data_IF_282469394267
#
_entry.id   IF_282469394267
#
_cell.length_a   1.000
_cell.length_b   1.000
_cell.length_c   1.000
_cell.angle_alpha   90.00
_cell.angle_beta   90.00
_cell.angle_gamma   90.00
#
_symmetry.space_group_name_H-M   'P 1'
#
loop_
_entity.id
_entity.type
_entity.pdbx_description
1 polymer ?
#
# COMPACT_ATOMS: atom_id res chain seq x y z
N UNK A 1 42.78 -15.31 -66.94
CA UNK A 1 43.57 -14.46 -66.04
C UNK A 1 42.22 -14.29 -64.90
N UNK A 2 41.86 -15.57 -63.81
CA UNK A 2 41.04 -15.42 -63.11
C UNK A 2 41.08 -14.71 -61.20
N UNK A 3 40.34 -13.48 -60.98
CA UNK A 3 40.67 -12.20 -59.87
C UNK A 3 40.09 -13.52 -58.98
N UNK A 4 40.71 -13.90 -57.62
CA UNK A 4 40.04 -14.60 -56.58
C UNK A 4 39.21 -13.87 -56.40
N UNK A 5 37.63 -14.22 -55.71
CA UNK A 5 36.87 -14.26 -55.02
C UNK A 5 37.35 -14.11 -53.40
N UNK A 6 37.81 -12.98 -52.90
CA UNK A 6 38.17 -12.72 -51.35
C UNK A 6 37.00 -13.29 -50.71
N UNK A 7 37.41 -14.47 -49.35
CA UNK A 7 36.35 -14.79 -48.68
C UNK A 7 36.10 -13.10 -47.77
N UNK A 8 34.99 -12.70 -48.11
CA UNK A 8 34.43 -11.69 -46.94
C UNK A 8 34.83 -12.58 -45.43
N UNK A 9 35.30 -12.22 -44.64
CA UNK A 9 34.92 -12.61 -43.08
C UNK A 9 33.59 -12.64 -42.83
N UNK A 10 33.40 -13.60 -42.60
CA UNK A 10 31.50 -14.01 -42.11
C UNK A 10 31.70 -13.59 -40.70
N UNK A 11 32.72 -12.94 -39.95
CA UNK A 11 32.89 -12.68 -38.33
C UNK A 11 32.61 -11.42 -38.07
N UNK A 12 32.52 -10.27 -39.06
CA UNK A 12 31.25 -8.87 -38.92
C UNK A 12 29.75 -9.21 -38.80
N UNK A 13 29.02 -9.91 -39.45
CA UNK A 13 27.90 -10.38 -39.55
C UNK A 13 27.68 -10.87 -37.75
N UNK A 14 28.25 -11.95 -37.06
CA UNK A 14 27.86 -12.05 -35.44
C UNK A 14 28.08 -11.00 -34.45
N UNK A 15 28.60 -9.88 -34.81
CA UNK A 15 27.88 -8.55 -34.00
C UNK A 15 26.93 -8.28 -34.07
N UNK A 16 26.03 -8.90 -33.82
CA UNK A 16 24.76 -8.16 -33.48
C UNK A 16 24.37 -8.21 -32.21
N UNK A 17 24.72 -6.78 -31.50
CA UNK A 17 23.89 -6.97 -29.91
C UNK A 17 24.34 -7.80 -29.11
N UNK A 18 26.14 -8.01 -28.63
CA UNK A 18 26.53 -8.51 -27.90
C UNK A 18 25.48 -8.55 -26.34
N UNK A 19 25.08 -9.64 -26.21
CA UNK A 19 24.70 -10.28 -24.93
C UNK A 19 25.69 -11.18 -24.50
N UNK A 20 26.06 -9.93 -23.94
CA UNK A 20 26.62 -10.58 -22.43
C UNK A 20 25.32 -11.30 -21.54
N UNK A 21 25.38 -12.36 -21.85
CA UNK A 21 24.60 -13.52 -21.06
C UNK A 21 24.90 -12.88 -19.66
N UNK A 22 24.41 -11.97 -18.74
CA UNK A 22 24.87 -11.67 -17.29
C UNK A 22 24.68 -13.11 -16.65
N UNK A 23 25.87 -13.75 -15.45
CA UNK A 23 24.94 -14.70 -15.08
C UNK A 23 24.00 -14.24 -14.08
N UNK A 24 23.26 -15.00 -13.60
CA UNK A 24 21.80 -14.26 -12.72
C UNK A 24 22.41 -13.99 -11.24
N UNK A 25 21.86 -12.79 -10.88
CA UNK A 25 21.98 -12.35 -9.81
C UNK A 25 21.70 -13.85 -8.79
N UNK A 26 22.81 -13.80 -7.43
CA UNK A 26 22.84 -15.23 -6.77
C UNK A 26 23.02 -14.09 -5.19
N UNK A 27 21.81 -14.09 -4.49
CA UNK A 27 21.24 -14.13 -3.14
C UNK A 27 22.47 -13.84 -2.48
N UNK A 28 22.92 -15.02 -2.41
CA UNK A 28 24.10 -15.42 -1.38
C UNK A 28 25.78 -14.89 -1.69
N UNK A 29 25.83 -14.50 -3.05
CA UNK A 29 27.49 -13.67 -3.28
C UNK A 29 27.02 -12.23 -2.84
N UNK A 30 25.70 -11.40 -2.09
CA UNK A 30 26.09 -10.08 -1.61
C UNK A 30 25.08 -10.00 0.02
N UNK A 31 26.17 -9.07 0.52
CA UNK A 31 25.78 -8.47 1.67
C UNK A 31 24.07 -8.38 2.19
N UNK A 32 23.48 -8.49 3.24
CA UNK A 32 22.27 -8.00 3.65
C UNK A 32 21.82 -6.31 3.57
N UNK A 33 23.34 -5.68 3.70
CA UNK A 33 22.73 -4.05 3.52
C UNK A 33 22.67 -3.84 1.94
N UNK A 34 23.08 -4.61 1.48
CA UNK A 34 22.99 -4.54 -0.45
C UNK A 34 21.81 -4.84 -0.87
N UNK A 35 21.37 -6.23 -0.25
CA UNK A 35 19.93 -6.52 0.05
C UNK A 35 18.91 -5.39 0.12
N UNK A 36 19.11 -4.85 1.16
CA UNK A 36 18.47 -3.52 2.15
C UNK A 36 18.65 -2.56 0.97
N UNK A 37 19.24 -2.24 0.72
CA UNK A 37 19.63 -0.65 0.05
C UNK A 37 19.04 -0.76 -1.45
N UNK A 38 19.01 -1.96 -2.19
CA UNK A 38 18.86 -2.19 -3.45
C UNK A 38 17.25 -2.87 -3.28
N UNK A 39 17.13 -3.68 -2.50
CA UNK A 39 15.38 -5.00 -2.49
C UNK A 39 14.38 -3.89 -1.56
N UNK A 40 14.88 -3.20 -0.46
CA UNK A 40 14.23 -2.78 0.32
C UNK A 40 14.35 -4.00 1.92
N UNK A 41 14.49 -5.26 1.51
CA UNK A 41 14.37 -6.29 2.22
C UNK A 41 15.95 -7.01 2.59
N UNK A 42 15.87 -7.94 3.67
CA UNK A 42 16.70 -8.37 4.19
C UNK A 42 16.45 -10.45 3.91
N UNK A 43 18.15 -11.15 3.84
CA UNK A 43 17.68 -11.81 2.62
C UNK A 43 16.60 -13.15 3.57
N UNK A 44 16.84 -12.89 4.67
CA UNK A 44 15.66 -14.21 5.71
C UNK A 44 14.26 -13.77 5.03
N UNK A 45 13.88 -12.03 5.11
CA UNK A 45 12.59 -12.13 4.47
C UNK A 45 11.92 -12.12 3.09
N UNK A 46 13.47 -12.26 2.15
CA UNK A 46 13.36 -12.77 0.42
C UNK A 46 12.90 -14.05 0.69
N UNK A 47 13.71 -15.22 1.20
CA UNK A 47 13.54 -16.44 1.12
C UNK A 47 12.25 -16.75 1.77
N UNK A 48 11.83 -16.08 3.10
CA UNK A 48 10.37 -16.53 3.14
C UNK A 48 9.58 -16.07 2.57
N UNK A 49 9.64 -14.85 1.50
CA UNK A 49 8.41 -15.00 0.64
C UNK A 49 8.82 -15.53 -0.93
N UNK A 50 9.72 -16.24 -0.60
CA UNK A 50 10.48 -17.49 -1.54
C UNK A 50 9.47 -18.84 -1.31
N UNK A 51 9.57 -18.70 -0.12
CA UNK A 51 8.51 -20.07 0.18
C UNK A 51 7.23 -19.72 -0.02
N UNK A 52 7.13 -18.62 0.61
CA UNK A 52 5.29 -18.23 0.37
C UNK A 52 4.71 -18.41 -0.88
N UNK A 53 5.82 -17.53 -2.22
CA UNK A 53 5.15 -17.57 -3.31
C UNK A 53 5.53 -18.71 -4.19
N UNK A 54 6.43 -19.61 -4.07
CA UNK A 54 7.19 -20.48 -4.49
C UNK A 54 6.98 -21.07 -5.31
N UNK A 55 5.56 -22.13 -4.96
CA UNK A 55 4.40 -22.62 -6.02
C UNK A 55 4.20 -22.01 -7.02
N UNK A 56 3.12 -20.97 -7.05
CA UNK A 56 1.95 -19.99 -7.52
C UNK A 56 3.40 -19.24 -8.89
N UNK A 57 5.04 -19.12 -8.34
CA UNK A 57 5.80 -18.53 -9.51
C UNK A 57 6.48 -19.35 -9.91
N UNK A 58 6.96 -20.90 -9.59
CA UNK A 58 7.30 -22.15 -10.34
C UNK A 58 6.54 -22.42 -11.25
N UNK A 59 7.38 -22.42 -12.54
CA UNK A 59 6.84 -23.37 -13.83
C UNK A 59 7.18 -24.45 -14.32
N UNK A 60 5.99 -24.99 -14.50
CA UNK A 60 6.97 -26.69 -14.95
C UNK A 60 7.20 -26.69 -16.29
N UNK A 61 8.77 -26.36 -16.82
CA UNK A 61 9.11 -26.34 -18.34
C UNK A 61 10.41 -26.82 -18.41
N UNK A 62 10.16 -27.13 -19.79
CA UNK A 62 11.42 -28.00 -20.33
C UNK A 62 12.57 -26.60 -20.21
N UNK A 63 12.27 -25.42 -20.39
CA UNK A 63 13.21 -24.59 -21.63
C UNK A 63 14.72 -24.62 -20.45
N UNK A 64 15.83 -24.55 -20.59
CA UNK A 64 16.98 -24.30 -20.00
C UNK A 64 17.07 -22.69 -19.26
N UNK A 65 17.39 -22.71 -18.08
CA UNK A 65 17.55 -21.53 -17.74
C UNK A 65 16.12 -20.33 -17.46
N UNK A 66 14.80 -21.47 -17.19
CA UNK A 66 13.61 -20.81 -16.90
C UNK A 66 14.17 -19.96 -15.56
N UNK A 67 13.31 -18.71 -15.90
CA UNK A 67 13.63 -17.45 -14.59
C UNK A 67 13.04 -18.30 -13.40
N UNK A 68 14.05 -17.85 -11.81
CA UNK A 68 13.22 -18.70 -10.83
C UNK A 68 12.86 -18.21 -10.02
N UNK A 69 12.28 -18.77 -8.68
CA UNK A 69 10.78 -17.62 -7.77
C UNK A 69 11.68 -16.85 -7.44
N UNK A 70 12.87 -17.09 -7.01
CA UNK A 70 13.51 -15.65 -6.06
C UNK A 70 14.32 -14.89 -7.08
N UNK A 71 14.58 -15.03 -8.59
CA UNK A 71 14.91 -14.00 -9.29
C UNK A 71 13.60 -13.48 -9.81
N UNK A 72 12.50 -13.94 -9.88
CA UNK A 72 10.79 -13.16 -10.02
C UNK A 72 10.75 -11.71 -8.52
N UNK A 73 11.03 -12.62 -7.72
CA UNK A 73 10.68 -12.23 -6.45
C UNK A 73 11.55 -10.65 -6.02
N UNK A 74 13.38 -11.11 -6.66
CA UNK A 74 13.87 -10.01 -6.86
C UNK A 74 14.02 -8.82 -7.73
N UNK A 75 13.56 -8.91 -8.71
CA UNK A 75 12.85 -8.00 -9.74
C UNK A 75 11.98 -7.69 -9.16
N UNK A 76 10.65 -8.12 -8.80
CA UNK A 76 9.62 -7.63 -8.30
C UNK A 76 9.51 -6.97 -6.90
N UNK A 77 10.64 -6.60 -5.66
CA UNK A 77 10.92 -6.24 -4.94
C UNK A 77 11.41 -4.76 -5.56
N UNK A 78 12.55 -5.09 -6.12
CA UNK A 78 13.58 -3.87 -6.94
C UNK A 78 12.67 -2.48 -7.52
N UNK A 79 11.91 -3.31 -8.10
CA UNK A 79 10.55 -2.31 -8.84
C UNK A 79 9.59 -1.61 -7.64
N UNK A 80 9.43 -2.40 -6.78
CA UNK A 80 8.21 -1.42 -5.90
C UNK A 80 9.08 -0.41 -4.68
N UNK A 81 10.70 -1.06 -4.66
CA UNK A 81 11.34 0.08 -3.79
C UNK A 81 12.08 0.89 -4.64
N UNK A 82 12.79 0.65 -5.37
CA UNK A 82 13.10 1.99 -6.03
C UNK A 82 12.60 2.73 -6.64
N UNK A 83 11.08 2.72 -7.11
CA UNK A 83 10.37 4.12 -7.69
C UNK A 83 11.57 4.32 -9.01
N UNK A 84 11.93 3.60 -9.48
CA UNK A 84 12.76 3.85 -10.73
C UNK A 84 12.01 3.08 -11.82
N UNK A 85 12.06 3.49 -13.42
CA UNK A 85 12.02 2.50 -14.33
C UNK A 85 12.58 1.01 -14.65
N UNK A 86 11.76 0.02 -14.65
CA UNK A 86 12.40 -1.18 -14.60
C UNK A 86 13.70 -1.42 -15.36
N UNK A 87 14.04 -0.92 -16.44
CA UNK A 87 14.74 -0.79 -16.89
C UNK A 87 16.47 -1.11 -15.86
N UNK A 88 16.46 -0.37 -15.30
CA UNK A 88 17.42 -0.14 -14.36
C UNK A 88 17.84 -1.22 -13.67
N UNK A 89 16.54 -2.36 -12.90
CA UNK A 89 16.89 -3.26 -12.25
C UNK A 89 16.73 -4.47 -12.89
N UNK A 90 16.42 -4.51 -14.21
CA UNK A 90 16.76 -5.37 -15.20
C UNK A 90 17.98 -6.01 -15.51
N UNK A 91 18.60 -4.90 -15.39
CA UNK A 91 20.41 -5.35 -15.91
C UNK A 91 20.72 -5.06 -14.70
N UNK A 92 20.94 -4.63 -13.41
CA UNK A 92 20.92 -5.29 -12.27
C UNK A 92 21.44 -6.64 -11.77
N UNK A 93 19.96 -7.25 -12.02
CA UNK A 93 19.56 -8.63 -12.42
C UNK A 93 19.78 -9.83 -13.08
N UNK A 94 20.20 -9.00 -14.47
CA UNK A 94 20.64 -9.86 -15.80
C UNK A 94 19.20 -10.35 -16.51
N UNK A 95 18.51 -9.56 -16.35
CA UNK A 95 16.94 -10.23 -17.56
C UNK A 95 16.49 -8.69 -18.22
N UNK A 96 15.98 -9.54 -19.45
CA UNK A 96 15.50 -8.58 -20.58
C UNK A 96 14.15 -7.76 -19.93
N UNK A 97 14.11 -6.41 -19.96
CA UNK A 97 12.73 -6.01 -19.62
C UNK A 97 11.82 -6.35 -20.10
N UNK A 98 11.30 -7.40 -21.11
CA UNK A 98 10.34 -7.81 -20.89
C UNK A 98 10.13 -8.98 -19.89
N UNK A 99 11.44 -9.67 -19.18
CA UNK A 99 11.68 -10.80 -18.88
C UNK A 99 10.94 -9.97 -17.12
N UNK A 100 11.66 -8.80 -16.89
CA UNK A 100 11.51 -7.93 -15.64
C UNK A 100 9.76 -7.14 -15.84
N UNK A 101 9.19 -6.77 -16.89
CA UNK A 101 7.48 -6.86 -16.88
C UNK A 101 6.63 -8.05 -16.78
N UNK A 102 6.91 -9.65 -17.05
CA UNK A 102 6.23 -10.48 -16.33
C UNK A 102 7.03 -10.98 -15.09
N UNK A 103 7.82 -10.58 -14.82
CA UNK A 103 8.21 -11.50 -12.89
C UNK A 103 7.30 -10.34 -11.96
N UNK A 104 7.20 -8.76 -12.64
CA UNK A 104 6.57 -8.19 -11.61
C UNK A 104 5.02 -8.25 -11.79
N UNK A 105 4.42 -8.59 -13.19
CA UNK A 105 3.03 -8.85 -12.78
C UNK A 105 3.03 -10.26 -12.17
N UNK A 106 3.83 -11.68 -12.67
CA UNK A 106 3.62 -12.59 -11.76
C UNK A 106 3.30 -12.45 -10.35
N UNK A 107 4.53 -11.62 -9.45
CA UNK A 107 4.43 -11.44 -8.11
C UNK A 107 3.16 -10.26 -8.38
N UNK A 108 3.21 -9.83 -8.07
CA UNK A 108 1.53 -8.54 -8.13
C UNK A 108 0.99 -9.71 -7.77
N UNK A 109 0.73 -10.71 -9.07
CA UNK A 109 -0.82 -11.36 -8.38
C UNK A 109 -0.48 -12.36 -7.84
N UNK A 110 0.47 -12.77 -7.71
CA UNK A 110 1.12 -13.78 -6.22
C UNK A 110 0.67 -13.47 -5.09
N UNK A 111 1.10 -12.11 -4.97
CA UNK A 111 0.62 -11.70 -3.58
C UNK A 111 -0.95 -11.18 -3.67
N UNK A 112 -1.34 -10.59 -4.35
CA UNK A 112 -2.94 -10.42 -4.42
C UNK A 112 -3.74 -11.45 -3.97
N UNK A 113 -2.86 -12.53 -4.41
CA UNK A 113 -3.70 -13.67 -4.02
C UNK A 113 -4.40 -14.27 -2.65
N UNK A 114 -2.72 -13.51 -2.15
CA UNK A 114 -2.66 -14.34 -0.54
C UNK A 114 -3.34 -12.83 0.42
N UNK A 115 -3.83 -11.67 -0.38
CA UNK A 115 -5.00 -10.63 0.19
C UNK A 115 -5.59 -10.75 1.30
N UNK A 116 -6.13 -11.89 1.18
CA UNK A 116 -6.65 -12.30 2.62
C UNK A 116 -6.63 -13.23 3.71
N UNK A 117 -5.36 -13.59 3.28
CA UNK A 117 -4.90 -14.27 4.07
C UNK A 117 -3.78 -13.06 5.16
N UNK A 118 -3.75 -12.21 4.66
CA UNK A 118 -3.04 -10.81 5.51
C UNK A 118 -2.89 -9.76 5.63
N UNK A 119 -4.51 -9.59 5.02
CA UNK A 119 -5.31 -8.24 5.23
C UNK A 119 -6.70 -8.89 5.73
N UNK A 120 -7.08 -8.46 6.56
CA UNK A 120 -8.59 -9.24 7.09
C UNK A 120 -8.65 -8.65 8.93
N UNK A 121 -10.20 -8.11 8.52
CA UNK A 121 -10.58 -7.49 9.95
C UNK A 121 -10.51 -8.38 11.52
N UNK A 122 -10.22 -8.23 12.58
CA UNK A 122 -10.35 -8.84 13.46
C UNK A 122 -11.60 -9.51 13.45
N UNK A 123 -11.72 -10.65 14.33
CA UNK A 123 -13.15 -11.53 14.66
C UNK A 123 -13.01 -11.89 16.28
N UNK A 124 -12.40 -11.88 17.10
CA UNK A 124 -11.80 -12.91 18.23
C UNK A 124 -12.28 -11.30 19.31
N UNK A 125 -12.39 -11.42 20.28
CA UNK A 125 -13.10 -10.70 21.46
C UNK A 125 -11.60 -10.23 22.23
N UNK A 126 -10.93 -11.12 22.02
CA UNK A 126 -9.69 -11.25 22.76
C UNK A 126 -8.29 -9.94 21.80
N UNK A 127 -8.49 -10.36 20.81
CA UNK A 127 -7.88 -9.61 19.72
C UNK A 127 -8.24 -7.98 19.55
N UNK A 128 -9.99 -8.16 19.63
CA UNK A 128 -10.82 -6.77 19.74
C UNK A 128 -9.91 -6.02 20.85
N UNK A 129 -10.33 -6.49 22.12
CA UNK A 129 -9.62 -6.33 23.54
C UNK A 129 -8.05 -5.68 23.51
N UNK A 130 -7.43 -6.47 22.89
CA UNK A 130 -6.06 -5.95 23.01
C UNK A 130 -6.12 -4.52 22.46
N UNK A 131 -6.69 -4.37 20.99
CA UNK A 131 -6.32 -3.22 19.49
C UNK A 131 -6.77 -1.82 20.60
N UNK A 132 -7.85 -2.61 21.54
CA UNK A 132 -8.94 -0.88 21.96
C UNK A 132 -7.72 -0.78 23.52
N UNK A 133 -6.95 -1.51 24.04
CA UNK A 133 -6.24 -0.76 24.85
C UNK A 133 -4.49 -0.48 24.22
N UNK A 134 -4.50 -1.04 22.86
CA UNK A 134 -3.12 -0.28 22.44
C UNK A 134 -3.55 1.27 22.03
N UNK A 135 -4.47 1.03 21.08
CA UNK A 135 -5.28 2.81 20.88
C UNK A 135 -5.49 3.86 21.90
N UNK A 136 -5.81 2.82 23.06
CA UNK A 136 -5.74 4.13 24.31
C UNK A 136 -4.73 4.18 25.18
N UNK A 137 -3.60 3.37 24.62
CA UNK A 137 -2.14 4.06 24.98
C UNK A 137 -1.34 5.60 24.03
N UNK A 138 -2.18 5.43 22.73
CA UNK A 138 -1.50 6.23 21.92
C UNK A 138 -2.13 7.86 22.50
N UNK A 139 -3.05 8.09 22.37
CA UNK A 139 -3.73 9.25 23.18
C UNK A 139 -4.65 9.29 24.09
N UNK A 140 -5.47 8.03 24.38
CA UNK A 140 -6.23 8.09 25.57
C UNK A 140 -7.60 7.83 24.36
N UNK A 141 -7.72 7.74 23.68
CA UNK A 141 -8.93 7.19 23.38
C UNK A 141 -9.84 6.04 23.21
N UNK A 142 -10.72 5.66 23.94
CA UNK A 142 -11.28 4.50 24.25
C UNK A 142 -11.77 3.98 23.26
N UNK A 143 -12.08 2.25 23.25
CA UNK A 143 -13.14 1.79 22.70
C UNK A 143 -12.43 1.54 20.94
N UNK A 144 -11.52 2.04 20.25
CA UNK A 144 -10.92 2.41 19.42
C UNK A 144 -10.54 0.63 18.59
N UNK A 145 -10.92 0.60 17.47
CA UNK A 145 -10.60 -0.63 16.92
C UNK A 145 -10.11 -0.78 15.70
N UNK A 146 -9.90 0.76 15.05
CA UNK A 146 -8.97 0.74 13.57
C UNK A 146 -9.03 2.04 13.53
N UNK A 147 -8.53 2.41 12.56
CA UNK A 147 -8.61 4.11 11.79
C UNK A 147 -8.70 3.70 10.36
N UNK A 148 -9.01 4.70 10.25
CA UNK A 148 -9.81 4.73 8.55
C UNK A 148 -9.31 5.89 8.48
N UNK A 149 -9.01 5.94 6.91
CA UNK A 149 -8.77 6.95 5.67
C UNK A 149 -8.64 6.31 4.75
N UNK A 150 -8.59 7.82 3.59
CA UNK A 150 -8.37 7.42 2.08
C UNK A 150 -7.05 8.30 1.84
N UNK A 151 -6.38 7.89 0.85
CA UNK A 151 -5.51 8.49 0.09
C UNK A 151 -4.85 7.78 -1.49
N UNK A 152 -5.01 9.06 -2.23
CA UNK A 152 -5.04 8.95 -3.40
C UNK A 152 -3.02 8.68 -3.87
N UNK A 153 -3.34 7.76 -4.46
CA UNK A 153 -1.84 7.16 -5.49
C UNK A 153 -1.84 7.64 -6.51
N UNK A 154 -0.76 8.30 -7.20
CA UNK A 154 -1.22 8.87 -8.80
C UNK A 154 -0.12 8.16 -10.06
N UNK A 155 -1.10 8.42 -10.50
CA UNK A 155 -1.00 7.30 -11.79
C UNK A 155 -1.32 8.25 -13.46
N UNK A 156 -0.54 7.46 -13.91
CA UNK A 156 -0.68 8.02 -15.63
C UNK A 156 -1.67 7.76 -15.85
N UNK A 157 -2.22 9.01 -16.38
CA UNK A 157 -3.33 9.24 -17.37
C UNK A 157 -3.64 7.96 -18.17
N UNK A 158 -4.51 7.20 -17.94
CA UNK A 158 -4.87 6.20 -18.77
C UNK A 158 -5.08 6.54 -20.03
N UNK A 159 -6.16 7.76 -20.34
CA UNK A 159 -6.42 8.64 -21.12
C UNK A 159 -6.53 10.26 -20.54
N UNK A 160 -5.55 11.00 -21.05
CA UNK A 160 -5.88 12.42 -20.93
C UNK A 160 -7.18 13.23 -20.90
N UNK A 161 -8.23 12.72 -21.66
CA UNK A 161 -9.52 13.36 -21.10
C UNK A 161 -10.22 12.47 -21.05
N UNK A 162 -9.85 11.40 -19.60
CA UNK A 162 -10.69 10.32 -19.07
C UNK A 162 -10.63 11.15 -17.03
N UNK A 163 -11.95 12.08 -17.18
CA UNK A 163 -11.62 12.59 -15.95
C UNK A 163 -12.06 11.84 -14.95
N UNK A 164 -12.12 10.40 -14.83
CA UNK A 164 -12.83 9.84 -13.69
C UNK A 164 -11.98 9.30 -12.97
N UNK A 165 -10.28 9.23 -13.24
CA UNK A 165 -9.41 9.45 -12.17
C UNK A 165 -9.24 11.10 -12.02
N UNK A 166 -9.36 11.63 -12.43
CA UNK A 166 -8.70 13.02 -12.06
C UNK A 166 -9.10 13.62 -10.28
N UNK A 167 -8.21 13.47 -9.38
CA UNK A 167 -8.98 14.02 -8.16
C UNK A 167 -9.26 15.46 -8.03
N UNK A 168 -9.36 16.13 -6.77
CA UNK A 168 -9.44 17.19 -6.38
C UNK A 168 -8.53 18.15 -6.46
N UNK A 169 -7.14 17.58 -6.66
CA UNK A 169 -6.09 18.04 -6.94
C UNK A 169 -5.83 18.57 -8.00
N UNK A 170 -6.01 17.73 -8.81
CA UNK A 170 -6.20 18.32 -10.53
C UNK A 170 -5.29 16.87 -11.18
N UNK A 171 -5.10 15.98 -10.43
CA UNK A 171 -4.03 14.49 -11.01
C UNK A 171 -4.43 13.12 -11.10
N UNK A 172 -4.53 12.41 -12.33
CA UNK A 172 -4.81 11.11 -12.20
C UNK A 172 -4.63 10.30 -10.98
N UNK A 173 -5.24 9.63 -10.17
CA UNK A 173 -5.21 9.18 -9.19
C UNK A 173 -6.11 7.48 -9.10
N UNK A 174 -5.31 6.79 -8.15
CA UNK A 174 -6.54 5.75 -7.79
C UNK A 174 -6.16 6.23 -5.88
N UNK A 175 -8.16 6.16 -5.78
CA UNK A 175 -8.35 6.31 -4.26
C UNK A 175 -8.32 5.19 -3.46
N UNK A 176 -7.26 5.39 -2.56
CA UNK A 176 -7.42 3.96 -2.09
C UNK A 176 -7.61 4.02 -0.36
N UNK A 177 -8.73 3.33 0.47
CA UNK A 177 -9.35 3.23 1.36
C UNK A 177 -8.69 2.39 1.93
N UNK A 178 -7.62 2.66 3.44
CA UNK A 178 -6.74 1.63 4.65
C UNK A 178 -7.69 1.62 5.68
N UNK A 179 -7.99 0.73 6.31
CA UNK A 179 -8.14 0.49 8.00
C UNK A 179 -7.15 0.02 8.36
N UNK A 180 -6.18 0.70 9.16
CA UNK A 180 -4.94 0.15 9.89
C UNK A 180 -5.16 -0.46 11.83
N UNK A 181 -4.17 -1.04 12.24
CA UNK A 181 -4.59 -1.22 13.85
C UNK A 181 -3.18 0.22 14.24
N UNK A 182 -2.93 0.12 15.64
CA UNK A 182 -2.51 0.90 16.37
C UNK A 182 -1.20 1.45 16.06
N UNK A 183 -0.17 -0.31 15.25
CA UNK A 183 0.84 -0.64 14.78
C UNK A 183 0.74 -0.27 13.25
N UNK A 184 -0.11 0.25 12.92
CA UNK A 184 -0.11 0.24 11.02
C UNK A 184 -0.66 -0.58 10.51
N UNK A 185 -0.78 -1.52 11.26
CA UNK A 185 -1.06 -3.40 10.32
C UNK A 185 -2.73 -2.86 9.65
N UNK A 186 -2.67 -3.19 8.58
CA UNK A 186 -3.69 -2.88 7.67
C UNK A 186 -5.01 -4.58 7.83
N UNK A 187 -5.97 -3.97 8.04
CA UNK A 187 -7.04 -4.52 8.65
C UNK A 187 -7.95 -4.44 7.60
N UNK A 188 -8.24 -3.93 6.25
CA UNK A 188 -8.80 -3.61 5.35
C UNK A 188 -8.48 -2.64 4.64
N UNK A 189 -7.58 -3.15 3.19
CA UNK A 189 -7.71 -2.75 2.00
C UNK A 189 -7.95 -2.48 0.73
N UNK A 190 -8.81 -1.27 0.37
CA UNK A 190 -9.46 -1.22 -1.03
C UNK A 190 -8.86 -0.56 -1.93
N UNK A 191 -8.08 -0.73 -2.79
CA UNK A 191 -7.09 0.01 -3.69
C UNK A 191 -7.34 0.08 -5.19
N UNK A 192 -9.01 0.19 -5.46
CA UNK A 192 -9.05 0.31 -6.48
C UNK A 192 -10.34 1.42 -7.45
N UNK A 193 -10.50 2.42 -6.20
CA UNK A 193 -11.57 3.28 -6.63
C UNK A 193 -10.76 4.61 -6.96
N UNK A 194 -11.76 4.87 -8.25
CA UNK A 194 -11.40 5.98 -9.01
C UNK A 194 -11.16 7.31 -8.64
N UNK A 195 -9.89 8.06 -9.04
CA UNK A 195 -9.78 9.43 -8.25
C UNK A 195 -10.48 10.42 -8.16
N UNK A 196 -11.30 10.37 -8.93
CA UNK A 196 -12.41 11.27 -8.69
C UNK A 196 -13.41 11.29 -7.69
N UNK A 197 -13.81 9.89 -7.54
CA UNK A 197 -14.87 9.21 -6.37
C UNK A 197 -14.12 10.05 -4.58
N UNK A 198 -15.29 10.80 -4.26
CA UNK A 198 -14.87 10.99 -2.83
C UNK A 198 -15.04 10.09 -1.95
N UNK A 199 -14.32 10.69 -0.70
CA UNK A 199 -13.83 9.94 0.20
C UNK A 199 -15.23 9.16 0.96
N UNK A 200 -16.36 9.66 0.97
CA UNK A 200 -17.58 9.64 1.60
C UNK A 200 -18.34 8.28 0.35
N UNK A 201 -18.23 8.81 -0.72
CA UNK A 201 -18.73 7.69 -1.76
C UNK A 201 -17.82 6.40 -1.80
N UNK A 202 -16.88 6.15 -2.16
CA UNK A 202 -15.74 5.07 -1.36
C UNK A 202 -16.48 4.58 -0.53
N UNK A 203 -16.22 5.33 1.10
CA UNK A 203 -16.77 4.89 2.38
C UNK A 203 -17.87 4.17 2.13
N UNK A 204 -19.10 4.83 1.39
CA UNK A 204 -20.40 4.32 1.24
C UNK A 204 -20.27 2.83 0.62
N UNK A 205 -19.55 2.52 -0.38
CA UNK A 205 -19.31 1.03 -1.51
C UNK A 205 -18.93 0.54 -0.72
N UNK A 206 -17.30 0.92 0.14
CA UNK A 206 -16.90 -0.06 0.73
C UNK A 206 -16.88 -1.52 1.50
N UNK A 207 -16.67 -2.36 1.42
CA UNK A 207 -16.88 -3.74 2.42
C UNK A 207 -17.08 -3.29 3.59
N UNK A 208 -15.99 -2.12 4.07
CA UNK A 208 -15.60 -1.85 5.73
C UNK A 208 -17.12 -1.22 6.28
N UNK A 209 -17.88 -0.51 5.37
CA UNK A 209 -18.92 0.25 5.56
C UNK A 209 -19.68 -0.99 5.91
N UNK A 210 -19.87 -2.08 4.80
CA UNK A 210 -21.00 -2.70 4.64
C UNK A 210 -21.15 -4.18 6.02
N UNK A 211 -19.90 -4.20 6.43
CA UNK A 211 -19.01 -5.07 7.29
C UNK A 211 -20.00 -4.34 8.81
N UNK A 212 -19.93 -3.06 9.03
CA UNK A 212 -20.37 -2.28 10.19
C UNK A 212 -21.36 -2.23 10.37
N UNK A 213 -22.45 -1.66 9.10
CA UNK A 213 -23.54 -1.67 8.71
C UNK A 213 -24.84 -3.29 8.98
N UNK A 214 -24.29 -4.26 9.10
CA UNK A 214 -24.51 -5.60 8.72
C UNK A 214 -24.11 -6.46 10.48
N UNK A 215 -23.59 -5.69 11.12
CA UNK A 215 -23.59 -6.02 12.53
C UNK A 215 -24.65 -5.25 13.63
N UNK A 216 -25.04 -6.08 14.65
CA UNK A 216 -26.32 -5.38 15.08
C UNK A 216 -25.34 -4.72 16.58
N UNK A 217 -24.82 -5.14 16.95
CA UNK A 217 -24.20 -4.85 18.01
C UNK A 217 -22.40 -4.30 17.84
N UNK A 218 -22.44 -3.23 17.56
CA UNK A 218 -20.93 -2.62 17.07
C UNK A 218 -19.96 -2.67 18.51
N UNK A 219 -18.62 -3.42 18.48
CA UNK A 219 -18.09 -3.52 20.18
C UNK A 219 -16.44 -2.55 19.98
N UNK A 220 -16.86 -1.58 19.72
CA UNK A 220 -16.29 0.07 19.39
C UNK A 220 -16.14 0.54 18.39
N UNK A 221 -15.25 1.25 18.22
CA UNK A 221 -15.24 2.62 16.88
C UNK A 221 -13.61 2.44 15.76
N UNK A 222 -14.73 2.19 14.68
CA UNK A 222 -13.33 2.61 14.00
C UNK A 222 -13.57 4.71 14.16
N UNK A 223 -11.86 4.93 13.89
CA UNK A 223 -11.94 6.54 13.49
C UNK A 223 -11.55 7.22 12.42
N UNK A 224 -12.63 8.09 11.81
CA UNK A 224 -12.53 8.59 10.31
C UNK A 224 -12.56 10.06 10.63
N UNK A 225 -11.92 10.96 9.50
CA UNK A 225 -11.76 12.10 9.75
C UNK A 225 -13.18 12.72 9.21
N UNK A 226 -13.24 14.28 9.19
CA UNK A 226 -14.33 14.78 8.52
C UNK A 226 -15.23 14.77 7.51
N UNK A 227 -14.74 13.93 6.70
CA UNK A 227 -15.11 13.65 5.28
C UNK A 227 -15.95 12.46 5.48
N UNK A 228 -15.67 11.75 6.45
CA UNK A 228 -17.02 10.60 6.83
C UNK A 228 -18.09 10.53 7.68
N UNK A 229 -18.82 9.93 7.00
CA UNK A 229 -20.36 10.64 8.33
C UNK A 229 -19.92 10.24 9.61
N UNK A 230 -20.79 10.80 10.83
CA UNK A 230 -20.70 10.45 12.16
C UNK A 230 -21.53 9.14 11.96
N UNK A 231 -21.26 7.97 12.83
CA UNK A 231 -22.04 6.59 12.47
C UNK A 231 -21.80 5.60 13.91
N UNK A 232 -22.43 5.15 14.40
CA UNK A 232 -22.88 4.85 16.15
C UNK A 232 -21.46 4.18 16.62
N UNK A 233 -20.92 3.59 15.22
CA UNK A 233 -19.33 2.75 15.05
C UNK A 233 -18.16 3.13 14.50
N UNK A 234 -18.63 4.59 14.06
CA UNK A 234 -17.15 5.39 13.05
C UNK A 234 -17.46 6.98 13.82
N UNK A 235 -16.80 7.12 14.75
CA UNK A 235 -16.52 8.49 15.24
C UNK A 235 -15.55 9.44 14.46
N UNK A 236 -15.91 10.05 14.75
CA UNK A 236 -15.15 11.45 13.61
C UNK A 236 -15.07 12.70 14.71
N UNK A 237 -13.82 13.98 14.16
CA UNK A 237 -13.81 15.07 14.90
C UNK A 237 -14.82 16.09 15.14
N UNK A 238 -14.39 16.25 16.13
CA UNK A 238 -15.86 17.91 16.39
C UNK A 238 -15.29 18.93 15.72
N UNK A 239 -16.08 19.53 14.88
CA UNK A 239 -15.49 20.56 13.72
C UNK A 239 -15.68 22.29 14.48
N UNK A 240 -16.75 22.33 15.26
CA UNK A 240 -16.79 23.46 16.61
C UNK A 240 -16.36 22.78 18.10
N UNK A 241 -15.39 22.67 18.73
CA UNK A 241 -15.26 22.27 20.28
C UNK A 241 -16.12 23.75 20.82
N UNK A 242 -16.14 23.36 21.69
CA UNK A 242 -16.94 24.30 22.37
C UNK A 242 -16.24 24.28 24.33
N UNK A 243 -16.56 23.05 24.61
CA UNK A 243 -15.75 22.92 26.52
C UNK A 243 -14.53 22.06 26.02
N UNK A 244 -13.75 22.18 27.19
CA UNK A 244 -12.57 21.98 27.32
C UNK A 244 -12.32 20.18 27.08
N UNK A 245 -13.44 19.34 27.42
CA UNK A 245 -14.27 18.26 26.76
C UNK A 245 -13.82 17.84 25.81
N UNK A 246 -14.75 19.04 24.96
CA UNK A 246 -14.48 18.71 23.27
C UNK A 246 -13.15 18.82 22.89
N UNK A 247 -11.78 19.52 23.62
CA UNK A 247 -10.79 19.90 22.64
C UNK A 247 -10.31 18.71 23.60
N UNK A 248 -9.91 18.20 24.53
CA UNK A 248 -10.14 17.39 25.00
C UNK A 248 -10.03 15.91 23.93
N UNK A 249 -11.16 16.07 23.41
CA UNK A 249 -11.83 14.66 22.45
C UNK A 249 -11.19 14.81 21.32
N UNK A 250 -10.92 16.38 20.82
CA UNK A 250 -10.25 15.92 19.03
C UNK A 250 -8.83 15.94 19.27
N UNK A 251 -8.07 16.02 20.17
CA UNK A 251 -6.56 16.55 20.27
C UNK A 251 -6.61 14.99 20.57
N UNK A 252 -7.14 14.04 21.38
CA UNK A 252 -6.82 12.52 21.38
C UNK A 252 -7.16 11.83 19.93
N UNK A 253 -8.63 12.15 19.28
CA UNK A 253 -8.59 11.81 18.15
C UNK A 253 -7.85 11.70 17.02
N UNK A 254 -7.95 13.41 16.87
CA UNK A 254 -6.75 13.48 15.79
C UNK A 254 -5.25 13.05 16.28
N UNK A 255 -4.80 12.59 17.17
CA UNK A 255 -3.28 11.88 17.71
C UNK A 255 -3.53 10.57 17.62
N UNK A 256 -5.16 10.05 17.44
CA UNK A 256 -4.87 8.39 17.28
C UNK A 256 -5.33 8.14 15.75
N UNK A 257 -5.89 9.30 15.13
CA UNK A 257 -6.19 9.16 13.43
C UNK A 257 -5.11 9.82 12.57
N UNK A 258 -4.06 10.08 13.16
CA UNK A 258 -2.59 10.55 12.29
C UNK A 258 -1.77 8.91 12.11
N UNK A 259 -2.40 8.04 12.95
CA UNK A 259 -1.55 6.10 12.80
C UNK A 259 -2.03 6.08 11.35
N UNK A 260 -3.22 6.31 10.78
CA UNK A 260 -3.29 5.70 9.35
C UNK A 260 -2.31 6.55 8.00
N UNK A 261 -2.30 7.96 8.45
CA UNK A 261 -1.74 9.09 7.73
C UNK A 261 0.31 8.73 7.80
N UNK A 262 0.21 8.09 8.81
CA UNK A 262 1.83 7.94 9.47
C UNK A 262 1.84 6.49 8.31
N UNK A 263 0.91 5.57 8.68
CA UNK A 263 0.66 4.10 7.41
C UNK A 263 0.99 4.41 6.50
N UNK A 264 0.20 5.10 5.58
CA UNK A 264 0.41 5.56 4.19
C UNK A 264 2.02 5.67 3.63
N UNK A 265 2.31 6.71 4.44
CA UNK A 265 3.73 7.62 4.20
C UNK A 265 4.96 6.40 4.62
N UNK A 266 4.64 4.97 5.35
CA UNK A 266 5.33 4.06 5.97
C UNK A 266 5.68 3.27 4.02
N UNK A 267 4.11 2.89 3.85
CA UNK A 267 4.01 2.26 2.70
C UNK A 267 4.45 2.52 1.75
N UNK A 268 4.40 3.70 1.42
CA UNK A 268 4.77 4.67 0.23
C UNK A 268 6.26 4.91 0.30
N UNK A 269 6.88 5.40 1.37
CA UNK A 269 8.55 5.59 1.64
C UNK A 269 9.15 3.99 1.14
N UNK A 270 8.72 3.14 1.63
CA UNK A 270 9.02 1.21 1.54
C UNK A 270 9.24 0.90 0.06
N UNK A 271 7.91 1.63 -0.51
CA UNK A 271 7.25 0.95 -1.49
C UNK A 271 7.27 2.14 -2.75
N UNK A 272 9.12 2.70 -3.09
CA UNK A 272 8.79 3.99 -3.91
C UNK A 272 7.72 4.04 -5.37
N UNK A 273 7.52 2.96 -5.59
CA UNK A 273 6.62 3.21 -7.19
C UNK A 273 5.80 3.91 -6.72
N UNK A 274 5.12 3.73 -5.37
CA UNK A 274 3.76 4.55 -5.02
C UNK A 274 3.73 6.15 -4.56
N UNK A 275 5.20 6.45 -4.71
CA UNK A 275 5.03 7.78 -3.94
C UNK A 275 5.23 8.65 -5.52
N UNK A 276 4.35 9.63 -5.55
CA UNK A 276 4.32 10.41 -6.74
C UNK A 276 5.66 11.72 -6.92
N UNK A 277 6.27 11.80 -5.95
CA UNK A 277 7.61 12.48 -5.55
C UNK A 277 8.37 11.88 -6.94
N UNK A 278 8.48 10.55 -7.33
CA UNK A 278 9.25 9.46 -7.85
C UNK A 278 9.11 9.35 -9.31
N UNK A 279 7.59 9.81 -9.67
CA UNK A 279 6.82 9.56 -10.62
C UNK A 279 5.80 8.87 -10.78
N UNK A 280 4.58 8.42 -11.39
CA UNK A 280 4.30 7.87 -11.55
C UNK A 280 4.07 6.30 -12.15
N UNK A 281 2.41 5.60 -11.84
CA UNK A 281 2.50 4.15 -12.14
C UNK A 281 2.65 4.20 -13.50
N UNK A 282 2.93 3.39 -14.63
CA UNK A 282 3.22 3.60 -15.87
C UNK A 282 2.09 3.00 -16.40
N UNK A 283 1.50 2.00 -15.82
CA UNK A 283 0.48 0.61 -16.34
C UNK A 283 -1.06 1.49 -16.20
N UNK A 284 -2.25 0.14 -16.40
CA UNK A 284 -3.68 0.27 -16.33
C UNK A 284 -4.18 0.74 -15.21
N UNK A 285 -5.22 1.60 -14.85
CA UNK A 285 -5.75 2.10 -13.58
C UNK A 285 -5.72 0.44 -12.33
N UNK A 286 -6.26 -0.96 -13.14
CA UNK A 286 -6.39 -1.80 -12.69
C UNK A 286 -4.94 -2.48 -12.48
N UNK A 287 -3.94 -2.43 -13.22
CA UNK A 287 -2.69 -2.76 -12.78
C UNK A 287 -2.08 -1.95 -11.69
N UNK A 288 -2.43 -0.97 -11.72
CA UNK A 288 -2.03 0.14 -10.82
C UNK A 288 -2.66 -0.19 -8.99
N UNK A 289 -3.85 -0.68 -9.59
CA UNK A 289 -4.58 -0.84 -8.56
C UNK A 289 -4.12 -2.35 -7.39
N UNK A 290 -3.80 -3.53 -8.32
CA UNK A 290 -3.24 -4.55 -8.02
C UNK A 290 -1.78 -4.18 -7.90
N UNK A 291 -0.93 -3.55 -8.08
CA UNK A 291 0.45 -3.14 -7.80
C UNK A 291 0.40 -2.53 -6.62
N UNK A 292 -0.51 -1.47 -5.91
CA UNK A 292 -0.65 -0.87 -4.73
C UNK A 292 -1.84 -1.90 -3.38
N UNK A 293 -1.86 -2.99 -3.72
CA UNK A 293 -2.55 -4.08 -3.15
C UNK A 293 -1.38 -5.14 -2.88
N UNK A 294 -0.46 -5.55 -3.29
CA UNK A 294 0.76 -6.28 -3.60
C UNK A 294 1.40 -4.76 -2.40
N UNK A 295 1.70 -4.16 -2.68
CA UNK A 295 2.79 -3.27 -1.59
C UNK A 295 1.99 -3.12 -0.05
N UNK A 296 0.19 -3.65 -0.24
CA UNK A 296 -0.22 -3.39 1.05
C UNK A 296 -0.20 -5.07 1.79
N UNK A 297 -0.13 -5.63 1.13
CA UNK A 297 0.48 -7.26 1.29
C UNK A 297 1.59 -7.56 2.02
N UNK A 298 2.65 -6.71 1.55
CA UNK A 298 4.13 -6.76 1.61
C UNK A 298 4.15 -6.09 2.71
N UNK A 299 3.50 -4.93 3.06
CA UNK A 299 3.56 -3.94 4.34
C UNK A 299 3.03 -5.13 5.68
N UNK A 300 1.92 -5.67 5.34
CA UNK A 300 1.76 -6.64 6.67
C UNK A 300 2.47 -7.89 6.97
N UNK A 301 2.81 -8.02 6.02
CA UNK A 301 4.15 -9.28 5.73
C UNK A 301 5.52 -9.32 6.37
N UNK A 302 5.57 -8.20 5.95
CA UNK A 302 6.74 -7.68 7.00
C UNK A 302 6.81 -7.42 8.41
N UNK A 303 5.83 -6.83 8.84
CA UNK A 303 5.29 -6.42 9.84
C UNK A 303 5.22 -7.13 11.13
N UNK A 304 4.44 -8.53 10.70
CA UNK A 304 4.05 -9.80 10.92
C UNK A 304 5.32 -10.54 10.79
N UNK A 305 6.53 -10.50 10.15
CA UNK A 305 7.92 -10.80 10.16
C UNK A 305 9.11 -10.20 11.31
N UNK A 306 8.37 -9.18 11.92
CA UNK A 306 8.82 -8.17 12.76
C UNK A 306 9.69 -7.04 12.06
N UNK A 307 9.51 -6.81 10.82
CA UNK A 307 10.18 -5.65 10.18
C UNK A 307 9.93 -4.83 10.44
N UNK A 308 9.26 -3.92 11.67
CA UNK A 308 8.96 -2.47 11.90
C UNK A 308 8.80 -1.60 10.57
N UNK A 309 7.32 -1.18 10.39
CA UNK A 309 7.16 -0.06 9.61
C UNK A 309 7.43 1.46 9.20
N UNK A 310 8.22 1.13 10.81
CA UNK A 310 9.31 2.75 10.96
C UNK A 310 10.63 2.73 10.41
N UNK A 311 11.12 1.75 10.11
CA UNK A 311 12.63 1.94 9.72
C UNK A 311 12.67 2.73 8.61
N UNK A 312 12.11 4.09 8.05
CA UNK A 312 12.66 4.73 7.37
C UNK A 312 12.38 6.34 7.95
N UNK A 313 13.22 6.84 8.62
CA UNK A 313 12.30 8.49 9.30
C UNK A 313 12.83 9.39 7.96
N UNK A 314 11.66 9.72 7.55
CA UNK A 314 11.75 11.14 6.66
C UNK A 314 10.61 12.00 7.65
N UNK A 315 11.15 13.06 8.24
CA UNK A 315 10.31 14.09 8.59
C UNK A 315 10.04 15.09 7.56
N UNK A 316 8.84 14.60 6.67
CA UNK A 316 8.61 16.07 5.75
C UNK A 316 6.68 16.19 6.69
N UNK A 317 7.03 17.70 7.01
CA UNK A 317 5.66 17.97 7.96
C UNK A 317 4.86 17.50 6.77
N UNK A 318 3.29 17.24 7.07
CA UNK A 318 2.32 16.90 6.25
C UNK A 318 1.87 18.42 5.71
N UNK A 319 1.39 18.99 4.19
CA UNK A 319 0.94 19.85 3.45
C UNK A 319 -0.59 20.38 4.17
N UNK A 320 -0.62 20.25 5.16
CA UNK A 320 -2.12 20.73 5.96
C UNK A 320 -2.91 21.65 4.58
N UNK A 321 -3.28 21.04 3.68
CA UNK A 321 -4.38 21.43 3.04
C UNK A 321 -5.55 22.06 3.82
N UNK A 322 -5.76 22.83 4.42
CA UNK A 322 -7.27 23.40 5.02
C UNK A 322 -8.01 22.99 3.84
N UNK A 323 -8.54 21.95 3.40
CA UNK A 323 -10.17 21.83 2.72
C UNK A 323 -10.87 22.30 3.73
N UNK A 324 -11.75 23.31 3.25
CA UNK A 324 -13.19 23.04 3.41
C UNK A 324 -14.03 22.39 3.63
N UNK A 325 -14.44 22.08 4.49
CA UNK A 325 -15.74 20.53 4.64
C UNK A 325 -16.99 20.90 4.43
N UNK A 326 -17.33 20.84 2.95
CA UNK A 326 -18.75 20.38 3.11
C UNK A 326 -19.87 20.00 3.71
N UNK A 327 -20.70 20.30 4.13
CA UNK A 327 -21.58 19.86 5.31
C UNK A 327 -22.23 18.10 4.81
N UNK A 328 -22.02 17.29 5.27
CA UNK A 328 -22.54 16.33 5.45
C UNK A 328 -23.14 15.58 6.68
N UNK A 329 -23.57 16.38 7.65
CA UNK A 329 -23.76 15.92 8.85
C UNK A 329 -25.54 15.01 8.29
N UNK A 330 -25.09 13.62 8.06
CA UNK A 330 -26.58 12.50 8.35
C UNK A 330 -26.99 12.76 9.88
N UNK A 331 -27.54 13.51 10.17
CA UNK A 331 -28.29 13.38 11.25
C UNK A 331 -28.87 11.63 11.97
N UNK A 332 -28.32 11.31 12.12
CA UNK A 332 -28.11 9.80 12.97
C UNK A 332 -28.20 9.96 14.58
N UNK A 333 -29.39 10.60 14.94
CA UNK A 333 -29.69 11.30 16.23
C UNK A 333 -28.79 10.10 17.37
N UNK A 334 -28.78 9.21 16.78
CA UNK A 334 -28.41 7.82 18.09
C UNK A 334 -26.56 8.04 17.80
N UNK A 335 -26.11 7.79 16.86
CA UNK A 335 -24.65 8.36 16.88
C UNK A 335 -24.09 9.53 17.59
N UNK A 336 -24.69 11.23 17.05
CA UNK A 336 -24.36 12.04 17.64
C UNK A 336 -24.68 11.78 19.52
N UNK A 337 -25.60 11.02 19.81
CA UNK A 337 -25.97 11.18 21.32
C UNK A 337 -24.69 9.98 22.27
N UNK A 338 -24.27 9.36 21.27
CA UNK A 338 -22.93 8.26 21.86
C UNK A 338 -21.72 8.82 22.04
N UNK A 339 -21.65 9.88 20.54
CA UNK A 339 -19.86 10.55 21.07
C UNK A 339 -20.32 11.74 22.17
N UNK A 340 -21.29 12.21 22.12
CA UNK A 340 -21.86 13.33 23.51
C UNK A 340 -21.55 12.10 24.74
N UNK A 341 -22.11 11.28 24.68
CA UNK A 341 -21.76 10.38 25.95
C UNK A 341 -20.61 10.25 26.33
N UNK A 342 -19.18 9.72 25.11
CA UNK A 342 -18.12 9.33 25.45
C UNK A 342 -17.61 10.79 25.79
N UNK A 343 -17.70 11.88 24.94
CA UNK A 343 -16.89 12.96 25.45
C UNK A 343 -17.10 13.31 26.98
N UNK A 344 -18.62 13.51 27.63
CA UNK A 344 -19.27 13.46 28.84
C UNK A 344 -18.15 12.26 30.06
N UNK A 345 -18.65 11.74 29.76
CA UNK A 345 -17.92 10.99 30.36
C UNK A 345 -16.77 9.96 30.42
N UNK A 346 -15.41 10.27 29.90
CA UNK A 346 -14.31 10.23 29.17
C UNK A 346 -13.45 11.54 29.28
N UNK A 347 -14.23 12.65 28.95
CA UNK A 347 -13.11 13.58 28.32
C UNK A 347 -12.98 14.89 29.26
N UNK A 348 -14.10 15.01 30.27
CA UNK A 348 -15.04 15.94 31.00
C UNK A 348 -13.42 16.31 31.98
#
# INVERSE_FOLDING_TARGET
MAIPIAILDCDLLLHGRGHKTLDRFDIETVSDEFLLSTFGFPREFIYYLVELLGDTLSRRTQRSRAISPDVQILAALGFYTSGSFQTRMGDAIGISQASMSRCVTNVTKALVEKASEFIGFIRDDATKQQSKEEFYRVAGMPNVIGVIDCAHIAIKAPNAEDLSFVNKKGFHSINCQLVCDSRGFLLSAETHWPGSLQDNAVFQQSSVNRFFEDQENHEGWLLGDSRYPLKKWLMTPLQYPETPADYRYNLAHTATHEIVDRTFRAIQTRFRCLDGSKGYLQYSPEKCAHIILACCVLHNVSLQSGLDAWTFERTETPDQSEEGSEQMDSLDSEAFRIRQELILNHFS
#
